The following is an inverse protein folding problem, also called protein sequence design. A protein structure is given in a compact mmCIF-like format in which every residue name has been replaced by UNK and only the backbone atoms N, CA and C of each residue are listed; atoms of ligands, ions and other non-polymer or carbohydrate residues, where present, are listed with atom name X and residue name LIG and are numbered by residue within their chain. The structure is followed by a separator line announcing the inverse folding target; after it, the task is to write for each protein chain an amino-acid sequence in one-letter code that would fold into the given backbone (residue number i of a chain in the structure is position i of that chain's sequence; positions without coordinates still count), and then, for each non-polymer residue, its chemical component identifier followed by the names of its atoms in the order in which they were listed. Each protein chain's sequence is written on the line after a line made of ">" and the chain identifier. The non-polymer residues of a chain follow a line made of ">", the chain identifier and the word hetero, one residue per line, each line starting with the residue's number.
data_IF_314597175899
#
_entry.id   IF_314597175899
#
_cell.length_a   1.000
_cell.length_b   1.000
_cell.length_c   1.000
_cell.angle_alpha   90.00
_cell.angle_beta   90.00
_cell.angle_gamma   90.00
#
_symmetry.space_group_name_H-M   'P 1'
#
loop_
_entity.id
_entity.type
_entity.pdbx_description
1 polymer ?
#
# COMPACT_ATOMS: atom_id res chain seq x y z
N UNK A 1 -12.51 3.72 -15.80
CA UNK A 1 -11.22 2.69 -15.53
C UNK A 1 -10.38 3.37 -14.44
N UNK A 2 -10.05 4.78 -14.63
CA UNK A 2 -9.15 5.65 -13.58
C UNK A 2 -9.62 5.80 -12.06
N UNK A 3 -11.38 5.91 -11.85
CA UNK A 3 -11.19 6.19 -11.08
C UNK A 3 -11.81 5.28 -9.71
N UNK A 4 -11.99 3.81 -10.27
CA UNK A 4 -11.92 2.86 -9.78
C UNK A 4 -10.68 2.54 -8.44
N UNK A 5 -9.98 2.57 -9.77
CA UNK A 5 -8.38 2.51 -9.21
C UNK A 5 -7.95 3.49 -8.26
N UNK A 6 -8.16 4.75 -8.59
CA UNK A 6 -7.78 5.73 -7.38
C UNK A 6 -8.44 5.71 -6.14
N UNK A 7 -10.16 5.06 -6.37
CA UNK A 7 -10.22 4.89 -5.17
C UNK A 7 -9.87 3.44 -4.18
N UNK A 8 -9.47 2.79 -4.59
CA UNK A 8 -8.64 1.57 -4.04
C UNK A 8 -7.13 1.98 -3.61
N UNK A 9 -6.21 3.05 -4.19
CA UNK A 9 -5.38 3.59 -3.75
C UNK A 9 -5.61 4.35 -2.69
N UNK A 10 -6.68 5.66 -2.70
CA UNK A 10 -6.85 5.81 -1.82
C UNK A 10 -7.31 5.56 -0.16
N UNK A 11 -7.94 3.87 -0.31
CA UNK A 11 -8.23 3.13 0.77
C UNK A 11 -7.69 2.38 0.93
N UNK A 12 -6.16 2.05 0.06
CA UNK A 12 -5.29 1.49 0.74
C UNK A 12 -4.36 1.89 1.27
N UNK A 13 -4.13 3.50 0.92
CA UNK A 13 -2.95 4.81 1.95
C UNK A 13 -3.87 5.16 2.83
N UNK A 14 -5.14 5.32 2.93
CA UNK A 14 -6.29 5.75 4.09
C UNK A 14 -5.95 4.50 5.05
N UNK A 15 -6.10 3.44 4.98
CA UNK A 15 -6.03 2.10 5.64
C UNK A 15 -4.34 1.74 6.19
N UNK A 16 -3.52 2.06 5.78
CA UNK A 16 -2.17 2.35 6.44
C UNK A 16 -2.13 3.59 7.16
N UNK A 17 -2.31 4.37 6.54
CA UNK A 17 -2.51 5.88 7.89
C UNK A 17 -3.32 5.90 9.07
N UNK A 18 -4.39 5.13 8.87
CA UNK A 18 -5.64 4.86 10.29
C UNK A 18 -4.87 3.80 10.98
N UNK A 19 -4.22 2.93 10.50
CA UNK A 19 -3.55 1.57 10.97
C UNK A 19 -2.02 1.76 11.55
N UNK A 20 -1.34 3.11 11.20
CA UNK A 20 -0.42 3.64 11.51
C UNK A 20 -0.11 4.48 13.01
N UNK A 21 -1.34 5.41 12.97
CA UNK A 21 -1.90 6.40 13.75
C UNK A 21 -2.35 5.36 15.24
N UNK A 22 -3.26 4.42 14.90
CA UNK A 22 -3.43 3.82 15.45
C UNK A 22 -2.65 2.58 16.42
N UNK A 23 -1.65 2.22 16.07
CA UNK A 23 0.02 2.11 16.87
C UNK A 23 0.78 2.33 16.90
N UNK A 24 0.45 3.87 17.10
CA UNK A 24 1.17 5.07 17.84
C UNK A 24 0.31 5.30 18.99
N UNK A 25 -0.41 5.17 18.99
CA UNK A 25 -1.16 5.07 20.70
C UNK A 25 -0.57 3.98 21.63
N UNK A 26 -0.69 2.81 21.20
CA UNK A 26 -0.29 1.47 21.94
C UNK A 26 1.38 1.24 22.15
N UNK A 27 2.13 1.38 21.06
CA UNK A 27 3.49 1.33 21.11
C UNK A 27 4.43 2.52 20.48
N UNK A 28 5.78 2.70 21.04
CA UNK A 28 6.68 3.42 20.78
C UNK A 28 7.08 3.67 19.72
N UNK A 29 7.36 4.71 19.03
CA UNK A 29 7.74 5.14 17.77
C UNK A 29 9.12 4.17 17.03
N UNK A 30 9.88 4.05 17.78
CA UNK A 30 11.14 2.59 17.50
C UNK A 30 10.07 1.33 16.79
N UNK A 31 9.27 1.00 17.49
CA UNK A 31 8.85 0.06 17.55
C UNK A 31 7.76 -0.29 15.88
N UNK A 32 7.04 0.78 15.79
CA UNK A 32 5.95 1.52 15.16
C UNK A 32 6.53 1.23 13.44
N UNK A 33 7.99 1.64 13.42
CA UNK A 33 8.91 1.70 12.14
C UNK A 33 9.34 0.54 11.59
N UNK A 34 9.66 -0.57 12.41
CA UNK A 34 9.23 -2.37 12.35
C UNK A 34 8.31 -2.72 11.56
N UNK A 35 6.97 -2.32 12.26
CA UNK A 35 5.43 -2.56 11.66
C UNK A 35 4.84 -1.93 10.23
N UNK A 36 5.45 -1.07 10.16
CA UNK A 36 5.18 0.05 9.33
C UNK A 36 5.17 -0.90 7.67
N UNK A 37 6.40 -1.10 7.36
CA UNK A 37 6.28 -2.15 6.06
C UNK A 37 5.72 -3.46 6.02
N UNK A 38 5.05 -3.77 7.37
CA UNK A 38 4.21 -4.87 7.15
C UNK A 38 2.77 -4.47 6.76
N UNK A 39 2.51 -3.25 7.62
CA UNK A 39 0.79 -2.42 7.39
C UNK A 39 0.76 -2.02 5.82
N UNK A 40 2.02 -1.89 4.99
CA UNK A 40 1.78 -1.31 3.77
C UNK A 40 1.87 -2.86 2.55
N UNK A 41 2.60 -3.78 3.31
CA UNK A 41 2.25 -5.40 2.73
C UNK A 41 1.11 -5.39 2.76
N UNK A 42 0.07 -5.37 3.92
CA UNK A 42 -0.91 -5.75 4.33
C UNK A 42 -2.16 -5.16 2.94
N UNK A 43 -1.98 -3.98 3.29
CA UNK A 43 -2.54 -3.23 2.16
C UNK A 43 -2.65 -2.88 0.98
N UNK A 44 -0.87 -3.64 0.39
CA UNK A 44 -0.81 -3.57 -0.30
C UNK A 44 -1.52 -4.49 -1.34
N UNK A 45 -1.37 -6.12 -1.02
CA UNK A 45 -2.24 -7.18 -0.88
C UNK A 45 -3.45 -7.02 -1.38
N UNK A 46 -4.42 -6.38 -0.08
CA UNK A 46 -5.76 -5.84 0.16
C UNK A 46 -6.56 -5.50 -1.30
N UNK A 47 -5.22 -4.26 -1.96
CA UNK A 47 -5.46 -3.02 -2.75
C UNK A 47 -5.26 -4.01 -3.91
N UNK A 48 -4.23 -5.04 -4.07
CA UNK A 48 -4.64 -5.62 -5.68
C UNK A 48 -5.60 -7.18 -5.34
N UNK A 49 -5.96 -7.61 -4.30
CA UNK A 49 -6.79 -8.65 -4.31
C UNK A 49 -8.34 -7.60 -5.07
N UNK A 50 -8.60 -6.54 -4.11
CA UNK A 50 -9.63 -5.77 -4.32
C UNK A 50 -9.85 -5.19 -5.66
N UNK A 51 -8.90 -4.73 -6.22
CA UNK A 51 -8.53 -4.73 -7.69
C UNK A 51 -9.11 -6.20 -8.96
N UNK A 52 -8.76 -6.80 -8.75
CA UNK A 52 -8.78 -8.14 -9.46
C UNK A 52 -10.43 -8.32 -9.33
N UNK A 53 -11.28 -8.00 -8.20
CA UNK A 53 -12.90 -8.40 -7.73
C UNK A 53 -13.08 -7.20 -8.59
N UNK A 54 -12.71 -5.92 -8.38
CA UNK A 54 -13.82 -5.34 -9.84
C UNK A 54 -13.42 -5.22 -10.75
N UNK A 55 -12.26 -5.34 -11.43
CA UNK A 55 -11.23 -5.38 -12.47
C UNK A 55 -11.88 -6.79 -13.53
N UNK A 56 -12.47 -8.20 -12.47
CA UNK A 56 -12.26 -9.44 -13.04
C UNK A 56 -12.77 -9.57 -15.03
N UNK A 57 -13.77 -8.18 -15.01
CA UNK A 57 -14.68 -8.61 -15.85
C UNK A 57 -14.24 -7.14 -17.03
N UNK A 58 -12.98 -6.87 -16.85
CA UNK A 58 -12.56 -5.72 -17.80
C UNK A 58 -11.21 -5.29 -18.43
N UNK A 59 -9.96 -6.14 -17.59
CA UNK A 59 -8.74 -6.27 -17.95
C UNK A 59 -8.37 -7.58 -18.15
N UNK A 60 -7.44 -7.61 -19.08
CA UNK A 60 -6.46 -8.81 -19.60
C UNK A 60 -5.17 -9.32 -19.19
N UNK A 61 -4.52 -7.61 -18.67
CA UNK A 61 -3.48 -8.20 -18.13
C UNK A 61 -3.65 -7.34 -16.60
N UNK A 62 -4.14 -8.60 -15.65
CA UNK A 62 -4.26 -8.14 -14.45
C UNK A 62 -3.14 -8.09 -13.48
N UNK A 63 -2.20 -8.72 -13.20
CA UNK A 63 -1.20 -8.85 -12.57
C UNK A 63 -0.26 -7.96 -12.49
N UNK A 64 0.09 -6.81 -14.36
CA UNK A 64 0.87 -5.73 -14.36
C UNK A 64 -0.16 -4.80 -13.77
N UNK A 65 -1.11 -4.54 -13.55
CA UNK A 65 -1.72 -3.19 -13.26
C UNK A 65 -1.83 -3.31 -11.75
N UNK A 66 -1.91 -4.37 -11.35
CA UNK A 66 -1.90 -4.70 -9.92
C UNK A 66 -0.57 -4.12 -9.24
N UNK A 67 0.44 -4.32 -10.22
CA UNK A 67 1.52 -4.15 -9.33
C UNK A 67 1.69 -2.77 -9.68
N UNK A 68 1.73 -1.97 -10.40
CA UNK A 68 1.80 -0.45 -10.76
C UNK A 68 0.80 0.32 -9.73
N UNK A 69 -0.30 -0.46 -9.46
CA UNK A 69 -0.95 0.46 -8.38
C UNK A 69 -0.67 0.16 -7.20
N UNK A 70 0.15 -1.23 -7.09
CA UNK A 70 1.02 -1.13 -5.79
C UNK A 70 2.20 -0.32 -5.11
N UNK A 71 2.87 -0.41 -6.31
CA UNK A 71 4.32 0.40 -6.19
C UNK A 71 3.51 2.26 -6.73
N UNK A 72 2.68 2.30 -6.81
CA UNK A 72 1.71 3.53 -6.44
C UNK A 72 1.58 4.22 -5.13
N UNK A 73 0.75 2.88 -4.50
CA UNK A 73 0.75 2.60 -3.21
C UNK A 73 1.65 2.97 -2.27
N UNK A 74 2.55 2.35 -2.46
CA UNK A 74 3.90 2.70 -1.51
C UNK A 74 4.74 4.05 -1.76
N UNK A 75 4.55 4.40 -2.98
CA UNK A 75 4.98 5.92 -3.19
C UNK A 75 4.11 6.73 -2.69
N UNK A 76 3.09 6.31 -2.41
CA UNK A 76 2.01 7.61 -1.84
C UNK A 76 1.95 7.37 -0.94
N UNK A 77 2.04 6.60 0.20
CA UNK A 77 2.13 6.07 1.73
C UNK A 77 3.46 6.75 2.47
N UNK A 78 4.26 6.58 1.49
CA UNK A 78 5.34 7.41 1.97
C UNK A 78 5.88 9.31 1.91
N UNK A 79 5.26 9.42 0.66
CA UNK A 79 5.33 11.04 0.50
C UNK A 79 4.31 11.45 1.40
N UNK A 80 3.28 10.96 2.30
CA UNK A 80 2.18 11.79 3.70
C UNK A 80 2.56 11.09 4.38
N UNK A 81 3.90 10.10 4.53
CA UNK A 81 4.54 10.05 6.08
C UNK A 81 5.61 10.90 6.02
N UNK A 82 6.27 11.53 4.89
CA UNK A 82 7.19 12.25 5.09
C UNK A 82 6.99 13.42 5.04
N UNK A 83 4.96 13.96 4.59
CA UNK A 83 4.91 15.32 5.01
C UNK A 83 4.46 15.46 6.18
N UNK A 84 3.62 14.62 7.03
CA UNK A 84 3.07 14.48 8.28
C UNK A 84 4.50 14.51 9.30
N UNK A 85 5.22 13.92 8.98
CA UNK A 85 6.84 13.58 9.49
C UNK A 85 7.11 15.03 9.65
N UNK A 86 7.57 16.24 8.83
CA UNK A 86 8.10 17.02 8.35
C UNK A 86 6.90 17.94 9.12
N UNK A 87 5.73 18.09 9.62
CA UNK A 87 4.83 18.80 10.19
C UNK A 87 4.61 18.53 12.11
N UNK A 88 5.45 17.79 12.33
CA UNK A 88 5.85 17.16 13.76
C UNK A 88 7.08 17.17 13.56
N UNK A 89 7.73 18.27 14.33
CA UNK A 89 9.04 18.89 14.34
C UNK A 89 9.85 17.69 14.92
N UNK A 90 10.73 17.59 14.15
CA UNK A 90 12.11 16.41 14.74
C UNK A 90 11.62 14.32 14.90
N UNK A 91 10.68 14.47 14.08
CA UNK A 91 10.45 13.08 14.76
C UNK A 91 10.50 11.67 13.35
N UNK A 92 10.82 12.58 12.34
CA UNK A 92 10.40 11.58 10.81
C UNK A 92 11.24 12.29 9.71
N UNK A 93 12.85 11.44 9.08
CA UNK A 93 13.22 11.75 8.07
C UNK A 93 13.68 10.13 7.51
N UNK A 94 12.12 9.55 6.75
CA UNK A 94 12.44 8.54 5.80
C UNK A 94 13.03 8.94 4.78
N UNK A 95 14.66 7.85 4.69
CA UNK A 95 15.60 8.02 3.76
C UNK A 95 14.73 7.47 2.67
N UNK A 96 15.71 7.90 1.43
CA UNK A 96 15.37 7.38 0.08
C UNK A 96 15.17 5.71 -0.11
N UNK A 97 16.09 4.95 0.90
CA UNK A 97 16.19 3.58 0.94
C UNK A 97 14.58 3.26 1.37
N UNK A 98 13.81 3.70 2.25
CA UNK A 98 12.79 3.66 2.65
C UNK A 98 11.82 3.61 1.46
N UNK A 99 11.63 4.61 0.76
CA UNK A 99 10.81 4.60 -0.11
C UNK A 99 10.79 3.13 -1.32
N UNK A 100 12.32 3.17 -1.42
CA UNK A 100 12.53 1.80 -2.34
C UNK A 100 11.82 0.80 -1.78
N UNK A 101 11.83 0.14 -0.27
CA UNK A 101 11.62 -0.85 0.60
C UNK A 101 9.92 -0.97 0.30
N UNK A 102 9.36 0.63 0.27
CA UNK A 102 7.76 0.47 0.39
C UNK A 102 6.99 0.52 -0.58
N UNK A 103 8.01 0.81 -1.65
CA UNK A 103 7.72 0.82 -3.05
C UNK A 103 7.54 -0.85 -3.42
N UNK A 104 8.83 -1.36 -3.42
CA UNK A 104 8.89 -2.78 -3.29
C UNK A 104 7.74 -3.71 -2.48
N UNK A 105 7.87 -3.52 -1.33
CA UNK A 105 6.62 -3.72 -0.70
C UNK A 105 5.74 -4.10 -0.57
N UNK A 106 5.12 -2.75 -1.40
CA UNK A 106 3.97 -2.94 -1.61
C UNK A 106 3.56 -3.37 -3.55
N UNK A 107 4.46 -2.74 -4.12
CA UNK A 107 4.37 -3.94 -5.39
C UNK A 107 4.25 -5.39 -5.40
N UNK A 108 4.84 -5.90 -4.69
CA UNK A 108 4.93 -7.50 -4.45
C UNK A 108 3.98 -7.81 -4.43
N UNK A 109 3.34 -7.44 -3.08
CA UNK A 109 2.64 -8.03 -2.36
C UNK A 109 1.03 -7.60 -2.58
N UNK A 110 0.89 -6.73 -3.44
CA UNK A 110 -0.53 -6.62 -4.69
C UNK A 110 -0.30 -7.42 -5.73
N UNK A 111 0.55 -7.43 -6.61
CA UNK A 111 0.86 -9.12 -6.66
C UNK A 111 0.69 -10.10 -6.65
N UNK A 112 0.80 -10.43 -5.49
CA UNK A 112 0.23 -11.88 -4.88
C UNK A 112 -0.59 -11.46 -4.50
N UNK A 113 -1.36 -10.54 -3.82
CA UNK A 113 -2.84 -10.56 -3.69
C UNK A 113 -3.46 -10.45 -5.03
N UNK A 114 -3.01 -10.04 -6.37
CA UNK A 114 -4.04 -9.82 -7.15
C UNK A 114 -3.86 -11.59 -7.91
N UNK A 115 -2.74 -12.29 -7.97
CA UNK A 115 -2.33 -13.64 -8.18
C UNK A 115 -3.04 -14.70 -7.34
N UNK A 116 -3.77 -13.81 -6.15
CA UNK A 116 -4.20 -15.20 -5.14
C UNK A 116 -6.03 -14.89 -5.73
N UNK A 117 -6.21 -13.83 -6.13
CA UNK A 117 -7.53 -13.23 -6.37
C UNK A 117 -7.72 -13.66 -7.80
N UNK A 118 -7.21 -14.10 -8.70
CA UNK A 118 -6.97 -14.80 -10.01
C UNK A 118 -7.40 -15.96 -9.89
N UNK A 119 -6.72 -16.64 -9.16
CA UNK A 119 -7.30 -18.16 -8.91
C UNK A 119 -8.34 -18.28 -8.18
N UNK A 120 -8.78 -17.26 -6.94
CA UNK A 120 -9.82 -17.38 -6.20
C UNK A 120 -11.28 -17.27 -7.32
N UNK A 121 -11.11 -16.37 -8.10
CA UNK A 121 -12.28 -15.93 -9.16
C UNK A 121 -12.23 -16.89 -10.67
N UNK A 122 -11.43 -18.11 -10.78
CA UNK A 122 -11.11 -19.08 -11.61
C UNK A 122 -11.05 -17.81 -13.00
N UNK A 123 -10.15 -17.12 -12.90
CA UNK A 123 -9.96 -16.01 -14.27
C UNK A 123 -8.43 -16.38 -15.23
#
# INVERSE_FOLDING_TARGET
>A
MTVSALKSIFTGVGGTLVLAVFCSTFMPMDKLFFILPLLIAFNGAMSGYRLVEVLKNKIFSIPVFSFVLGVGGGAATFAIINFTGSMVQDVFSLNMYDLLIYMAVSGITSYLGAKLAVRYFNL
#
